data_IF_968189727531
#
_entry.id   IF_968189727531
#
_cell.length_a   1.000
_cell.length_b   1.000
_cell.length_c   1.000
_cell.angle_alpha   90.00
_cell.angle_beta   90.00
_cell.angle_gamma   90.00
#
_symmetry.space_group_name_H-M   'P 1'
#
loop_
_entity.id
_entity.type
_entity.pdbx_description
1 polymer ?
#
# COMPACT_ATOMS: atom_id res chain seq x y z
N UNK A 1 -1.99 4.34 -16.12
CA UNK A 1 -0.71 4.47 -15.99
C UNK A 1 -0.12 5.82 -16.91
N UNK A 2 0.29 6.68 -16.32
CA UNK A 2 0.67 7.98 -16.78
C UNK A 2 2.22 7.88 -16.90
N UNK A 3 2.90 8.73 -18.93
CA UNK A 3 4.15 8.35 -18.29
C UNK A 3 5.31 7.15 -18.11
N UNK A 4 4.43 6.12 -18.26
CA UNK A 4 4.80 4.94 -17.83
C UNK A 4 4.95 4.36 -16.40
N UNK A 5 4.34 5.37 -15.48
CA UNK A 5 4.84 5.32 -13.97
C UNK A 5 3.38 4.84 -13.83
N UNK A 6 3.23 3.22 -12.46
CA UNK A 6 2.65 3.14 -11.83
C UNK A 6 2.31 3.75 -10.52
N UNK A 7 1.03 4.39 -10.31
CA UNK A 7 0.63 5.06 -9.01
C UNK A 7 -0.25 3.68 -8.20
N UNK A 8 0.59 4.09 -7.08
CA UNK A 8 -0.26 3.00 -5.77
C UNK A 8 -0.52 3.95 -4.47
N UNK A 9 -1.76 3.92 -4.39
CA UNK A 9 -2.29 4.15 -3.19
C UNK A 9 -2.86 2.87 -1.85
N UNK A 10 -1.89 2.68 -1.20
CA UNK A 10 -1.97 1.83 -0.30
C UNK A 10 -2.97 2.03 1.46
N UNK A 11 -3.94 1.61 1.59
CA UNK A 11 -4.28 1.59 2.97
C UNK A 11 -4.58 0.27 4.03
N UNK A 12 -3.58 0.69 4.72
CA UNK A 12 -3.83 -0.88 5.98
C UNK A 12 -4.56 -0.55 7.02
N UNK A 13 -5.07 -1.42 7.55
CA UNK A 13 -5.83 -1.03 8.55
C UNK A 13 -6.00 -2.84 9.59
N UNK A 14 -6.23 -2.70 10.84
CA UNK A 14 -5.95 -3.87 11.62
C UNK A 14 -6.45 -5.20 10.88
N UNK A 15 -7.63 -4.82 10.08
CA UNK A 15 -8.28 -6.00 9.54
C UNK A 15 -8.23 -6.18 8.10
N UNK A 16 -7.68 -5.27 7.30
CA UNK A 16 -7.98 -4.86 5.96
C UNK A 16 -6.07 -4.37 4.93
N UNK A 17 -6.15 -4.56 4.12
CA UNK A 17 -5.49 -4.27 3.19
C UNK A 17 -5.82 -3.75 1.92
N UNK A 18 -6.14 -2.08 1.29
CA UNK A 18 -7.10 -1.76 0.14
C UNK A 18 -5.80 -1.28 -0.57
N UNK A 19 -5.46 -1.95 -1.88
CA UNK A 19 -4.84 -1.28 -2.82
C UNK A 19 -5.56 -0.39 -4.53
N UNK A 20 -5.26 0.58 -4.80
CA UNK A 20 -5.56 1.67 -5.69
C UNK A 20 -4.61 1.95 -6.66
N UNK A 21 -4.95 1.01 -7.73
CA UNK A 21 -3.75 1.73 -8.92
C UNK A 21 -4.55 3.12 -9.89
N UNK A 22 -3.48 3.42 -9.84
CA UNK A 22 -3.77 4.52 -11.37
C UNK A 22 -5.22 5.79 -10.49
N UNK A 23 -5.15 6.02 -9.17
CA UNK A 23 -6.06 6.71 -9.18
C UNK A 23 -7.27 6.05 -8.89
N UNK A 24 -7.94 4.92 -8.86
CA UNK A 24 -8.55 3.94 -8.32
C UNK A 24 -9.21 3.03 -9.57
N UNK A 25 -8.27 3.07 -10.87
CA UNK A 25 -9.23 2.72 -11.95
C UNK A 25 -8.79 0.97 -11.57
N UNK A 26 -7.90 0.95 -10.73
CA UNK A 26 -8.16 -0.86 -10.21
C UNK A 26 -7.91 -0.66 -8.99
N UNK A 27 -8.90 -1.48 -7.82
CA UNK A 27 -8.71 -1.58 -6.77
C UNK A 27 -8.88 -3.20 -6.19
N UNK A 28 -7.89 -3.51 -5.77
CA UNK A 28 -7.82 -4.84 -5.24
C UNK A 28 -7.99 -4.52 -3.22
N UNK A 29 -9.08 -5.80 -2.42
CA UNK A 29 -9.32 -5.29 -1.37
C UNK A 29 -9.41 -6.81 -0.93
N UNK A 30 -8.56 -6.63 0.47
CA UNK A 30 -8.47 -8.28 1.01
C UNK A 30 -8.15 -7.80 2.75
N UNK A 31 -9.58 -8.80 3.10
CA UNK A 31 -8.96 -9.53 4.61
C UNK A 31 -8.11 -9.97 5.20
N UNK A 32 -7.47 -9.42 6.16
CA UNK A 32 -5.87 -9.90 6.60
C UNK A 32 -5.55 -9.50 7.86
N UNK A 33 -5.47 -10.84 9.00
CA UNK A 33 -5.17 -11.05 10.11
C UNK A 33 -3.75 -10.92 10.57
N UNK A 34 -3.26 -10.03 10.73
CA UNK A 34 -1.94 -9.35 10.87
C UNK A 34 -2.08 -10.16 12.60
N UNK A 35 -0.63 -11.34 12.53
CA UNK A 35 -0.91 -11.80 14.02
C UNK A 35 0.78 -11.45 14.24
N UNK A 36 1.01 -10.72 15.51
CA UNK A 36 2.52 -10.17 16.08
C UNK A 36 2.46 -8.57 16.15
N UNK A 37 3.55 -8.47 16.53
CA UNK A 37 4.29 -6.98 16.85
C UNK A 37 4.86 -5.86 15.80
N UNK A 38 5.34 -7.01 14.80
CA UNK A 38 6.15 -6.60 13.52
C UNK A 38 5.35 -5.77 12.57
N UNK A 39 4.98 -4.76 12.74
CA UNK A 39 3.79 -3.99 11.43
C UNK A 39 4.99 -2.71 10.42
N UNK A 40 5.90 -3.36 10.75
CA UNK A 40 6.81 -2.53 9.39
C UNK A 40 6.44 -2.44 8.24
N UNK A 41 6.85 -1.31 7.11
CA UNK A 41 6.57 -1.59 5.80
C UNK A 41 7.65 -1.66 5.31
N UNK A 42 8.05 -2.86 4.26
CA UNK A 42 9.10 -2.67 3.61
C UNK A 42 9.24 -2.18 1.87
N UNK A 43 10.19 -2.10 1.40
CA UNK A 43 10.23 -1.88 -0.53
C UNK A 43 11.28 -3.03 -0.94
N UNK A 44 10.62 -3.95 -1.47
CA UNK A 44 11.29 -5.00 -1.86
C UNK A 44 11.19 -5.23 -3.64
N UNK A 45 12.06 -5.87 -4.04
CA UNK A 45 12.44 -5.89 -6.09
C UNK A 45 12.97 -7.73 -5.65
N UNK A 46 12.19 -8.68 -6.37
CA UNK A 46 13.01 -9.66 -6.68
C UNK A 46 12.81 -9.98 -7.97
N UNK A 47 13.95 -10.48 -8.43
CA UNK A 47 14.64 -10.53 -9.79
C UNK A 47 15.09 -9.71 -10.76
N UNK A 48 15.57 -8.45 -9.85
CA UNK A 48 15.54 -7.23 -11.29
C UNK A 48 15.42 -5.83 -9.73
N UNK A 49 15.31 -5.19 -10.86
CA UNK A 49 15.31 -3.40 -9.96
C UNK A 49 14.26 -3.28 -10.41
N UNK A 50 13.61 -2.23 -8.91
CA UNK A 50 12.54 -1.48 -9.43
C UNK A 50 13.02 -0.31 -9.26
N UNK A 51 12.40 1.20 -9.91
CA UNK A 51 12.46 2.29 -9.77
C UNK A 51 11.33 2.77 -9.19
N UNK A 52 11.76 3.34 -8.12
CA UNK A 52 10.49 3.96 -7.02
C UNK A 52 10.65 5.33 -7.01
N UNK A 53 9.78 5.89 -7.31
CA UNK A 53 10.36 7.73 -7.62
C UNK A 53 9.65 8.36 -6.31
N UNK A 54 8.76 8.27 -5.51
CA UNK A 54 8.37 8.64 -4.38
C UNK A 54 7.74 7.51 -3.55
N UNK A 55 8.35 7.74 -2.42
CA UNK A 55 7.18 6.82 -1.02
C UNK A 55 6.85 8.24 0.07
N UNK A 56 5.49 8.01 0.52
CA UNK A 56 4.68 8.98 1.63
C UNK A 56 3.90 7.37 2.09
N UNK A 57 4.72 7.32 3.54
CA UNK A 57 3.78 7.24 4.73
C UNK A 57 3.23 8.19 5.67
N UNK A 58 1.53 7.51 5.80
CA UNK A 58 1.29 8.41 6.79
C UNK A 58 0.14 7.37 8.01
N UNK A 59 0.34 7.59 9.09
CA UNK A 59 -0.30 6.74 10.01
C UNK A 59 -1.86 7.68 10.30
N UNK A 60 -2.43 6.65 9.28
CA UNK A 60 -4.08 7.26 9.84
C UNK A 60 -4.54 6.95 11.22
N UNK A 61 -5.33 8.34 11.69
CA UNK A 61 -6.21 8.28 13.32
C UNK A 61 -7.45 7.45 12.69
N UNK A 62 -7.71 6.82 14.14
CA UNK A 62 -9.23 6.02 14.09
C UNK A 62 -10.12 6.99 13.69
N UNK A 63 -11.15 6.80 12.67
CA UNK A 63 -12.26 7.60 12.66
C UNK A 63 -13.52 7.22 13.66
N UNK A 64 -13.16 6.64 14.48
CA UNK A 64 -14.03 6.34 16.15
C UNK A 64 -14.05 7.42 16.67
N UNK A 65 -12.79 7.98 16.86
CA UNK A 65 -12.19 9.04 18.08
C UNK A 65 -12.47 10.03 17.24
#
# INVERSE_FOLDING_TARGET
MTDGKLHLRILADRGSIEVFADDGRITISRGVLVSGEEQGVELFARRGRARVGRVMARTLKSAWE
#
